data_IF_666765380011
#
_entry.id   IF_666765380011
#
_cell.length_a   1.000
_cell.length_b   1.000
_cell.length_c   1.000
_cell.angle_alpha   90.00
_cell.angle_beta   90.00
_cell.angle_gamma   90.00
#
_symmetry.space_group_name_H-M   'P 1'
#
loop_
_entity.id
_entity.type
_entity.pdbx_description
1 polymer ?
#
# COMPACT_ATOMS: atom_id res chain seq x y z
N UNK A 1 37.68 8.83 -5.16
CA UNK A 1 36.46 7.78 -5.47
C UNK A 1 36.36 6.58 -5.11
N UNK A 2 35.11 6.95 -3.77
CA UNK A 2 34.72 6.40 -2.72
C UNK A 2 32.66 6.56 -3.52
N UNK A 3 32.25 5.29 -3.99
CA UNK A 3 30.80 5.11 -4.74
C UNK A 3 29.86 5.87 -3.54
N UNK A 4 28.64 6.77 -3.68
CA UNK A 4 27.85 6.37 -2.82
C UNK A 4 27.37 5.48 -3.00
N UNK A 5 26.63 4.42 -2.77
CA UNK A 5 25.64 3.13 -2.57
C UNK A 5 25.01 3.82 -2.31
N UNK A 6 23.69 4.12 -3.86
CA UNK A 6 22.60 4.40 -3.32
C UNK A 6 21.82 3.27 -3.14
N UNK A 7 21.83 3.29 -1.79
CA UNK A 7 20.71 2.31 -1.13
C UNK A 7 18.74 2.92 -1.48
N UNK A 8 18.66 2.03 -2.57
CA UNK A 8 16.72 2.12 -2.78
C UNK A 8 15.96 2.10 -2.04
N UNK A 9 15.36 3.59 -1.57
CA UNK A 9 14.31 3.55 -0.51
C UNK A 9 13.08 2.99 -0.48
N UNK A 10 12.38 2.55 -1.90
CA UNK A 10 11.57 1.73 -2.09
C UNK A 10 10.96 0.32 -1.50
N UNK A 11 10.84 0.69 0.00
CA UNK A 11 10.53 -1.03 0.51
C UNK A 11 9.99 -0.86 1.59
N UNK A 12 9.20 -0.03 2.05
CA UNK A 12 8.27 0.78 3.16
C UNK A 12 7.00 1.47 2.50
N UNK A 13 6.14 1.22 2.45
CA UNK A 13 4.58 2.16 2.31
C UNK A 13 4.46 2.97 3.41
N UNK A 14 4.78 3.79 3.62
CA UNK A 14 4.55 4.60 4.35
C UNK A 14 4.16 6.05 4.13
N UNK A 15 3.12 6.97 4.53
CA UNK A 15 3.12 8.08 4.97
C UNK A 15 5.03 8.85 5.63
N UNK A 16 5.73 9.25 4.92
CA UNK A 16 7.07 9.77 4.85
C UNK A 16 6.85 11.18 5.09
N UNK A 17 7.11 12.11 6.39
CA UNK A 17 7.06 13.39 6.05
C UNK A 17 8.62 13.66 6.74
N UNK A 18 9.50 13.90 5.67
CA UNK A 18 11.16 14.57 6.09
C UNK A 18 10.85 15.89 6.03
N UNK A 19 11.92 16.05 7.15
CA UNK A 19 12.39 17.49 7.86
C UNK A 19 14.03 16.95 8.17
N UNK A 20 14.45 16.97 6.68
CA UNK A 20 15.89 16.95 6.61
C UNK A 20 16.73 18.13 7.37
N UNK A 21 18.09 18.43 7.66
CA UNK A 21 18.48 20.17 7.64
C UNK A 21 19.11 20.10 6.16
N UNK A 22 18.85 19.86 5.60
CA UNK A 22 19.06 19.91 3.97
C UNK A 22 18.24 20.99 3.25
N UNK A 23 18.98 22.62 3.57
CA UNK A 23 18.28 23.33 2.46
C UNK A 23 16.83 23.47 1.63
N UNK A 24 15.93 23.62 2.53
CA UNK A 24 14.89 24.47 2.02
C UNK A 24 15.54 25.52 0.60
N UNK A 25 15.94 25.22 -0.55
CA UNK A 25 16.56 26.26 -1.43
C UNK A 25 16.49 27.77 -1.36
N UNK A 26 17.33 28.24 -0.80
CA UNK A 26 17.95 29.58 -0.88
C UNK A 26 16.81 30.68 -0.17
N UNK A 27 16.72 31.15 0.93
CA UNK A 27 16.27 32.27 1.44
C UNK A 27 17.25 32.93 2.70
N UNK A 28 18.21 33.68 2.63
CA UNK A 28 19.50 33.97 3.25
C UNK A 28 18.60 34.50 4.55
N UNK A 29 17.63 33.21 5.42
CA UNK A 29 17.66 34.67 7.17
C UNK A 29 17.96 33.28 7.79
N UNK A 30 18.99 33.47 8.74
CA UNK A 30 19.81 33.07 9.76
C UNK A 30 18.86 32.54 10.38
N UNK A 31 18.32 31.68 10.74
CA UNK A 31 17.58 30.77 11.86
C UNK A 31 17.04 29.49 11.06
N UNK A 32 17.17 28.82 12.09
CA UNK A 32 17.19 27.14 12.62
C UNK A 32 15.18 26.94 12.51
N UNK A 33 15.09 26.54 11.36
CA UNK A 33 13.63 26.34 10.88
C UNK A 33 13.36 25.45 11.92
N UNK A 34 11.85 25.74 12.62
CA UNK A 34 11.71 24.44 13.39
C UNK A 34 10.03 25.25 13.56
N UNK A 35 9.45 24.77 12.80
CA UNK A 35 8.20 24.73 12.20
C UNK A 35 7.04 23.68 12.14
N UNK A 36 7.22 22.79 13.19
CA UNK A 36 6.30 21.62 13.18
C UNK A 36 6.10 21.11 14.81
N UNK A 37 5.98 22.22 15.67
CA UNK A 37 5.77 22.41 17.20
C UNK A 37 4.17 21.56 17.61
N UNK A 38 4.13 20.80 18.25
CA UNK A 38 2.51 20.34 18.54
C UNK A 38 1.72 20.60 17.81
N UNK A 39 2.05 20.34 16.10
CA UNK A 39 1.24 19.85 15.10
C UNK A 39 0.59 18.66 14.93
N UNK A 40 -0.80 18.36 14.38
CA UNK A 40 -1.04 17.45 14.46
C UNK A 40 -1.29 16.60 12.98
N UNK A 41 -1.04 15.88 12.70
CA UNK A 41 -1.45 15.17 11.34
C UNK A 41 -2.35 14.50 12.01
N UNK A 42 -3.91 14.49 11.01
CA UNK A 42 -5.19 14.00 10.99
C UNK A 42 -5.27 13.56 9.35
N UNK A 43 -5.59 12.14 9.63
CA UNK A 43 -6.08 11.56 8.03
C UNK A 43 -7.45 11.05 8.15
N UNK A 44 -8.25 11.70 7.51
CA UNK A 44 -9.48 11.71 7.09
C UNK A 44 -10.52 11.99 8.32
N UNK A 45 -9.75 13.35 9.51
CA UNK A 45 -10.14 13.83 10.30
C UNK A 45 -10.05 13.19 11.76
N UNK A 46 -9.05 11.45 11.70
CA UNK A 46 -8.62 11.25 12.91
C UNK A 46 -7.21 11.63 13.22
N UNK A 47 -6.93 11.72 14.26
CA UNK A 47 -5.61 12.22 14.50
C UNK A 47 -4.51 10.98 14.60
N UNK A 48 -3.19 10.81 13.53
CA UNK A 48 -2.75 9.87 13.55
C UNK A 48 -1.38 10.17 14.22
N UNK A 49 -0.92 11.53 14.19
CA UNK A 49 0.67 11.32 14.71
C UNK A 49 0.28 13.29 15.18
N UNK A 50 1.12 13.59 16.57
CA UNK A 50 1.13 14.47 16.92
C UNK A 50 3.02 15.23 17.05
N UNK A 51 3.62 16.22 16.57
CA UNK A 51 4.77 16.56 16.06
C UNK A 51 5.11 16.94 17.98
N UNK A 52 6.19 16.35 18.78
CA UNK A 52 6.50 16.94 20.14
C UNK A 52 6.66 18.10 19.55
N UNK A 53 6.75 19.01 21.37
CA UNK A 53 6.82 20.14 21.52
C UNK A 53 8.43 20.71 21.20
N UNK A 54 9.05 20.05 21.01
CA UNK A 54 10.74 19.90 21.26
C UNK A 54 11.23 20.62 19.43
N UNK A 55 12.37 21.03 19.34
CA UNK A 55 13.04 21.63 18.66
C UNK A 55 13.94 20.29 17.94
N UNK A 56 13.46 19.27 17.35
CA UNK A 56 14.74 18.24 17.24
C UNK A 56 13.75 18.04 15.68
N UNK A 57 14.38 17.93 14.65
CA UNK A 57 13.65 17.68 13.46
C UNK A 57 13.81 16.69 13.33
N UNK A 58 12.70 15.79 13.71
CA UNK A 58 11.77 14.25 13.19
C UNK A 58 11.60 13.86 12.11
N UNK A 59 12.70 13.42 11.58
CA UNK A 59 12.01 12.29 10.31
C UNK A 59 10.84 11.41 11.18
N UNK A 60 9.49 11.38 10.38
CA UNK A 60 8.84 10.84 10.88
C UNK A 60 7.66 9.80 10.45
N UNK A 61 7.99 8.53 9.98
CA UNK A 61 7.14 7.75 9.28
C UNK A 61 5.84 7.58 9.91
N UNK A 62 4.93 7.91 9.65
CA UNK A 62 3.49 7.98 9.91
C UNK A 62 3.18 6.36 9.62
N UNK A 63 3.23 5.61 10.01
CA UNK A 63 2.38 3.71 9.87
C UNK A 63 1.27 3.68 10.53
N UNK A 64 0.12 3.67 10.41
CA UNK A 64 -1.17 3.51 10.79
C UNK A 64 -2.17 2.47 9.88
N UNK A 65 -3.20 1.94 10.72
CA UNK A 65 -3.68 1.27 9.88
C UNK A 65 -4.91 2.36 9.27
N UNK A 66 -4.37 2.93 7.80
CA UNK A 66 -4.80 4.13 7.22
C UNK A 66 -5.57 3.41 5.81
N UNK A 67 -7.30 4.02 5.80
CA UNK A 67 -8.23 3.73 5.12
C UNK A 67 -7.70 3.33 3.53
N UNK A 68 -8.29 2.40 2.91
CA UNK A 68 -7.96 2.05 1.52
C UNK A 68 -7.84 3.01 0.56
N UNK A 69 -8.29 3.90 -0.02
CA UNK A 69 -7.77 4.57 -1.12
C UNK A 69 -8.58 5.87 -0.85
N UNK A 70 -7.27 7.01 -1.51
CA UNK A 70 -7.22 8.16 -1.25
C UNK A 70 -7.48 9.19 -0.04
N UNK A 71 -6.80 9.36 0.51
CA UNK A 71 -7.04 10.07 2.00
C UNK A 71 -6.35 11.62 2.22
N UNK A 72 -7.68 12.16 2.90
CA UNK A 72 -7.44 13.83 3.25
C UNK A 72 -5.97 13.62 4.82
N UNK A 73 -5.11 14.53 3.65
CA UNK A 73 -4.39 14.62 4.93
C UNK A 73 -4.35 16.10 5.25
N UNK A 74 -4.57 15.76 7.01
CA UNK A 74 -4.90 17.77 7.05
C UNK A 74 -3.79 17.62 8.16
N UNK A 75 -2.94 18.17 8.46
CA UNK A 75 -1.91 18.91 9.27
C UNK A 75 -2.35 20.44 9.80
N UNK A 76 -2.68 20.50 10.93
CA UNK A 76 -3.07 21.64 11.94
C UNK A 76 -2.35 22.25 12.91
N UNK A 77 -2.85 23.31 13.49
CA UNK A 77 -2.26 23.75 15.02
C UNK A 77 -2.74 24.76 15.09
N UNK A 78 -2.49 25.25 16.34
CA UNK A 78 -3.24 26.62 16.76
C UNK A 78 -3.10 27.70 16.36
N UNK A 79 -1.78 28.29 15.97
CA UNK A 79 -1.35 29.50 15.58
C UNK A 79 0.06 29.22 14.88
N UNK A 80 0.49 30.04 13.90
CA UNK A 80 1.74 30.29 13.16
C UNK A 80 1.15 29.60 11.66
N UNK A 81 2.98 29.58 11.06
CA UNK A 81 2.54 28.78 9.66
C UNK A 81 2.98 27.57 9.93
N UNK A 82 2.49 26.69 9.20
CA UNK A 82 2.79 25.28 8.64
C UNK A 82 4.50 25.29 7.59
N UNK A 83 5.70 25.01 7.96
CA UNK A 83 6.38 24.47 6.92
C UNK A 83 7.16 23.18 6.83
N UNK A 84 6.81 22.43 5.63
CA UNK A 84 7.52 21.31 5.39
C UNK A 84 7.98 21.47 4.04
N UNK A 85 9.36 20.62 4.37
CA UNK A 85 10.61 20.70 3.64
C UNK A 85 10.19 19.46 2.46
N UNK A 86 9.37 18.43 2.65
CA UNK A 86 8.99 17.40 1.59
C UNK A 86 7.68 16.57 2.18
N UNK A 87 6.90 15.59 1.24
CA UNK A 87 5.78 15.00 1.78
C UNK A 87 5.86 14.26 0.70
N UNK A 88 5.59 12.83 1.53
CA UNK A 88 5.88 11.72 0.68
C UNK A 88 4.81 10.60 0.69
N UNK A 89 3.90 10.43 -0.41
CA UNK A 89 3.05 9.11 0.04
C UNK A 89 3.34 7.87 -0.94
N UNK A 90 3.64 7.04 -0.17
CA UNK A 90 4.07 5.26 -1.12
C UNK A 90 2.65 4.44 -1.02
N UNK A 91 3.23 4.30 -2.32
CA UNK A 91 1.97 3.19 -2.39
C UNK A 91 2.91 2.18 -3.00
N UNK A 92 2.21 0.74 -2.72
CA UNK A 92 2.42 -0.89 -2.98
C UNK A 92 2.93 -1.13 -4.41
N UNK A 93 3.91 -1.91 -4.50
CA UNK A 93 4.13 -2.35 -5.88
C UNK A 93 3.10 -2.98 -5.98
N UNK A 94 2.81 -3.59 -7.62
CA UNK A 94 1.61 -4.25 -8.23
C UNK A 94 1.60 -5.32 -7.72
N UNK A 95 2.86 -6.31 -7.19
CA UNK A 95 2.74 -7.50 -6.44
C UNK A 95 2.78 -7.48 -4.90
N UNK A 96 2.67 -6.17 -4.56
CA UNK A 96 2.39 -6.30 -2.75
C UNK A 96 1.11 -5.48 -2.39
N UNK A 97 0.48 -5.51 -1.37
CA UNK A 97 -0.53 -5.38 -0.62
C UNK A 97 -0.57 -5.20 0.83
N UNK A 98 -1.23 -4.29 1.56
CA UNK A 98 -1.39 -4.59 3.28
C UNK A 98 -1.57 -3.20 3.13
N UNK A 99 -1.69 -2.85 4.28
CA UNK A 99 -1.07 -1.25 5.26
C UNK A 99 0.31 -0.93 5.16
N UNK A 100 1.20 -2.12 4.82
CA UNK A 100 2.90 -1.56 4.57
C UNK A 100 3.23 -2.07 3.79
N UNK A 101 2.55 -2.61 2.74
CA UNK A 101 2.83 -3.55 1.98
C UNK A 101 4.16 -5.06 2.06
N UNK A 102 4.14 -5.39 3.08
CA UNK A 102 4.72 -6.67 3.55
C UNK A 102 3.98 -7.76 3.28
N UNK A 103 2.84 -8.06 2.54
CA UNK A 103 1.93 -8.70 1.72
C UNK A 103 1.99 -9.35 0.54
N UNK A 104 2.33 -10.10 -0.11
CA UNK A 104 2.66 -10.05 -1.62
C UNK A 104 1.53 -11.08 -1.96
N UNK A 105 0.83 -10.32 -3.02
CA UNK A 105 -0.17 -10.70 -4.32
C UNK A 105 0.02 -12.39 -4.28
N UNK A 106 -1.26 -13.13 -3.98
CA UNK A 106 -1.24 -14.57 -4.82
C UNK A 106 -0.92 -14.31 -6.27
N UNK A 107 0.20 -15.51 -6.25
CA UNK A 107 0.61 -16.17 -7.70
C UNK A 107 -0.54 -16.39 -8.59
N UNK A 108 -1.65 -16.84 -7.84
CA UNK A 108 -2.89 -17.30 -8.19
C UNK A 108 -3.66 -15.87 -9.26
N UNK A 109 -3.04 -14.62 -8.70
CA UNK A 109 -3.51 -13.51 -9.62
C UNK A 109 -3.26 -13.24 -10.92
N UNK A 110 -2.31 -14.22 -11.91
CA UNK A 110 -1.91 -14.28 -13.07
C UNK A 110 -2.85 -14.13 -14.04
N UNK A 111 -3.62 -13.79 -14.29
CA UNK A 111 -4.93 -14.30 -15.30
C UNK A 111 -4.55 -13.81 -16.61
N UNK A 112 -4.68 -15.16 -17.19
CA UNK A 112 -3.93 -15.13 -18.92
C UNK A 112 -2.41 -15.07 -19.02
N UNK A 113 -1.30 -15.21 -18.18
CA UNK A 113 0.01 -15.50 -17.58
C UNK A 113 0.69 -13.83 -18.34
N UNK A 114 -0.34 -12.65 -17.40
CA UNK A 114 -0.24 -11.57 -16.73
C UNK A 114 0.84 -11.11 -15.83
N UNK A 115 1.27 -9.94 -15.27
CA UNK A 115 1.69 -9.75 -14.21
C UNK A 115 0.91 -10.61 -13.02
N UNK A 116 1.58 -10.78 -11.55
CA UNK A 116 0.53 -10.86 -10.85
C UNK A 116 0.90 -9.49 -9.93
N UNK A 117 -0.99 -9.39 -9.87
CA UNK A 117 -1.37 -7.77 -9.66
C UNK A 117 -2.92 -8.14 -9.06
N UNK A 118 -2.33 -7.26 -7.50
CA UNK A 118 -3.47 -7.29 -7.10
C UNK A 118 -4.14 -5.79 -6.19
N UNK A 119 -5.46 -5.72 -5.77
CA UNK A 119 -5.61 -4.39 -5.00
C UNK A 119 -4.75 -4.17 -3.73
N UNK A 120 -4.12 -3.36 -3.85
CA UNK A 120 -2.89 -2.54 -3.06
C UNK A 120 -3.37 -2.75 -2.05
N UNK A 121 -4.77 -2.89 -0.93
CA UNK A 121 -5.44 -2.87 0.33
C UNK A 121 -5.71 -4.23 0.75
N UNK A 122 -7.04 -4.59 -0.44
CA UNK A 122 -7.04 -6.19 -0.31
C UNK A 122 -6.81 -7.05 -0.46
N UNK A 123 -5.88 -7.11 -1.26
CA UNK A 123 -4.90 -8.39 -1.66
C UNK A 123 -5.60 -9.36 -2.81
N UNK A 124 -6.89 -8.39 -3.37
CA UNK A 124 -7.69 -8.99 -4.29
C UNK A 124 -7.82 -9.11 -5.54
N UNK A 125 -7.21 -10.06 -6.41
CA UNK A 125 -6.95 -10.61 -7.67
C UNK A 125 -7.70 -8.99 -8.64
N UNK A 126 -7.09 -8.06 -9.41
CA UNK A 126 -8.07 -7.13 -9.77
C UNK A 126 -8.32 -7.18 -11.45
N UNK A 127 -6.94 -8.86 -11.86
CA UNK A 127 -7.70 -9.15 -12.85
C UNK A 127 -8.20 -10.80 -13.12
N UNK A 128 -8.82 -11.10 -12.29
CA UNK A 128 -9.30 -12.16 -11.82
C UNK A 128 -8.11 -13.48 -11.82
N UNK A 129 -8.76 -14.87 -11.70
CA UNK A 129 -7.90 -15.78 -11.51
C UNK A 129 -6.96 -16.59 -12.82
N UNK A 130 -5.92 -17.36 -12.65
CA UNK A 130 -5.31 -18.08 -13.62
C UNK A 130 -6.55 -19.11 -13.34
N UNK A 131 -5.97 -20.08 -14.74
CA UNK A 131 -7.68 -20.80 -15.26
C UNK A 131 -7.90 -21.66 -13.67
N UNK A 132 -6.89 -22.32 -12.56
CA UNK A 132 -6.98 -23.26 -11.79
C UNK A 132 -7.76 -23.22 -10.57
N UNK A 133 -7.25 -21.71 -10.43
CA UNK A 133 -7.70 -20.92 -9.21
C UNK A 133 -8.83 -19.98 -9.35
N UNK A 134 -9.50 -20.20 -8.19
CA UNK A 134 -10.53 -19.21 -7.23
C UNK A 134 -10.81 -18.16 -6.21
N UNK A 135 -11.53 -17.97 -5.79
CA UNK A 135 -11.63 -16.89 -4.39
C UNK A 135 -11.13 -15.45 -4.96
N UNK A 136 -11.83 -14.41 -3.91
CA UNK A 136 -11.17 -12.88 -4.26
C UNK A 136 -9.34 -12.72 -4.63
N UNK A 137 -8.92 -13.76 -3.84
CA UNK A 137 -7.39 -13.91 -4.07
C UNK A 137 -6.80 -15.11 -4.35
N UNK A 138 -7.48 -15.41 -5.63
CA UNK A 138 -7.13 -16.30 -6.45
C UNK A 138 -6.22 -17.53 -5.55
N UNK A 139 -6.42 -17.68 -4.57
CA UNK A 139 -6.04 -18.75 -3.74
C UNK A 139 -6.22 -20.44 -3.12
N UNK A 140 -7.27 -20.40 -3.78
CA UNK A 140 -8.31 -21.40 -3.50
C UNK A 140 -8.00 -22.46 -5.03
N UNK A 141 -7.67 -23.95 -5.32
CA UNK A 141 -8.00 -24.47 -6.30
C UNK A 141 -9.77 -24.74 -6.93
N UNK A 142 -9.85 -24.78 -8.16
CA UNK A 142 -10.72 -25.00 -8.62
C UNK A 142 -10.92 -27.17 -8.07
N UNK A 143 -11.98 -27.52 -8.86
CA UNK A 143 -12.21 -28.88 -8.81
C UNK A 143 -11.43 -29.26 -9.68
N UNK A 144 -10.51 -30.73 -9.79
CA UNK A 144 -9.60 -31.12 -10.75
C UNK A 144 -10.43 -31.68 -12.56
N UNK A 145 -11.98 -31.64 -11.88
CA UNK A 145 -12.45 -32.69 -12.71
C UNK A 145 -13.35 -31.64 -13.42
N UNK A 146 -13.27 -30.19 -13.17
CA UNK A 146 -14.23 -29.56 -14.44
C UNK A 146 -13.22 -29.28 -15.52
N UNK A 147 -14.32 -29.46 -16.64
CA UNK A 147 -14.10 -29.14 -18.22
C UNK A 147 -13.48 -27.75 -18.61
N UNK A 148 -13.95 -27.24 -18.14
CA UNK A 148 -13.82 -25.07 -18.03
C UNK A 148 -13.05 -24.57 -16.62
N UNK A 149 -12.79 -23.48 -16.85
CA UNK A 149 -12.49 -22.67 -15.34
C UNK A 149 -13.77 -23.03 -14.20
N UNK A 150 -13.60 -23.27 -13.01
CA UNK A 150 -14.70 -23.17 -12.28
C UNK A 150 -14.79 -21.42 -11.89
N UNK A 151 -16.32 -21.24 -11.52
CA UNK A 151 -16.76 -19.86 -11.20
C UNK A 151 -15.49 -19.32 -10.45
N UNK A 152 -15.15 -18.14 -10.21
CA UNK A 152 -14.12 -16.94 -9.79
C UNK A 152 -14.28 -16.88 -7.86
N UNK A 153 -15.75 -16.80 -7.90
CA UNK A 153 -16.22 -16.32 -6.32
C UNK A 153 -17.24 -17.61 -5.56
N UNK A 154 -17.58 -18.52 -6.16
CA UNK A 154 -17.96 -19.69 -5.49
C UNK A 154 -16.92 -21.32 -6.15
N UNK A 155 -16.15 -21.10 -6.65
CA UNK A 155 -15.58 -22.51 -7.13
C UNK A 155 -16.34 -23.37 -7.80
N UNK A 156 -17.72 -22.90 -8.09
CA UNK A 156 -18.37 -24.21 -8.63
C UNK A 156 -17.89 -24.51 -10.39
N UNK A 157 -17.84 -25.76 -10.65
CA UNK A 157 -17.73 -26.19 -11.84
C UNK A 157 -18.92 -25.83 -12.73
N UNK A 158 -18.97 -25.34 -13.74
CA UNK A 158 -20.00 -25.28 -14.84
C UNK A 158 -20.66 -26.60 -15.49
N UNK A 159 -19.19 -26.93 -16.17
CA UNK A 159 -19.44 -28.50 -16.64
C UNK A 159 -17.76 -29.31 -16.16
N UNK A 160 -18.35 -30.32 -15.60
CA UNK A 160 -17.27 -31.69 -15.62
C UNK A 160 -17.05 -32.73 -16.74
N UNK A 161 -16.03 -33.44 -16.50
CA UNK A 161 -15.44 -34.77 -17.41
C UNK A 161 -15.63 -35.32 -16.85
N UNK A 162 -15.89 -36.38 -18.26
CA UNK A 162 -16.48 -37.84 -17.97
C UNK A 162 -17.24 -38.33 -16.77
N UNK A 163 -18.37 -38.56 -16.80
CA UNK A 163 -19.39 -39.04 -15.35
C UNK A 163 -19.20 -38.69 -14.25
N UNK A 164 -18.61 -37.44 -14.15
CA UNK A 164 -18.93 -36.29 -13.06
C UNK A 164 -20.08 -35.17 -12.89
N UNK A 165 -20.56 -35.18 -12.08
CA UNK A 165 -21.71 -34.10 -11.88
C UNK A 165 -20.85 -32.88 -11.12
N UNK A 166 -21.62 -31.67 -12.33
CA UNK A 166 -21.41 -30.45 -10.60
C UNK A 166 -22.22 -30.12 -9.09
N UNK A 167 -21.94 -29.53 -8.18
CA UNK A 167 -20.70 -28.45 -8.93
C UNK A 167 -19.61 -28.55 -8.26
N UNK A 168 -19.19 -29.82 -7.45
CA UNK A 168 -17.77 -29.70 -7.30
C UNK A 168 -16.76 -31.37 -8.12
N UNK A 169 -17.71 -31.51 -9.28
CA UNK A 169 -17.56 -32.43 -10.09
C UNK A 169 -16.67 -33.91 -9.33
N UNK A 170 -17.72 -34.54 -8.46
CA UNK A 170 -17.40 -35.27 -7.69
C UNK A 170 -17.69 -36.69 -8.11
#
# INVERSE_FOLDING_TARGET
>A
MAGVGWLSPCLLAALSVFVTTGQCAFLPIAGKISYMRNRRVLLDGIPVFQFPDEITNPEQTTGGKLPARGQIVKITGATGYVALCEFQVDECTTDSYGVDCEETCSSGCRANGGSTTCDSISGNCTQGCEREWWGGRCNMSCPSRCAVQCDRDTGDCAECRDNFAPPDCQ
#
